data_IF_622978814429
#
_entry.id   IF_622978814429
#
_cell.length_a   1.000
_cell.length_b   1.000
_cell.length_c   1.000
_cell.angle_alpha   90.00
_cell.angle_beta   90.00
_cell.angle_gamma   90.00
#
_symmetry.space_group_name_H-M   'P 1'
#
loop_
_entity.id
_entity.type
_entity.pdbx_description
1 polymer ?
#
# COMPACT_ATOMS: atom_id res chain seq x y z
N UNK A 1 -7.05 2.12 7.46
CA UNK A 1 -8.17 2.95 6.18
C UNK A 1 -8.36 2.78 5.41
N UNK A 2 -9.30 2.72 4.10
CA UNK A 2 -9.43 2.66 2.79
C UNK A 2 -10.03 3.78 2.23
N UNK A 3 -9.69 3.91 0.86
CA UNK A 3 -10.56 5.11 0.55
C UNK A 3 -11.06 4.47 -0.90
N UNK A 4 -12.70 4.71 -0.02
CA UNK A 4 -13.97 4.18 -1.07
C UNK A 4 -14.23 4.67 -2.18
N UNK A 5 -13.86 5.92 -1.98
CA UNK A 5 -14.61 6.85 -3.18
C UNK A 5 -13.66 6.82 -4.23
N UNK A 6 -13.20 5.37 -5.20
CA UNK A 6 -12.58 5.20 -6.19
C UNK A 6 -13.53 4.99 -7.41
N UNK A 7 -13.27 4.96 -8.88
CA UNK A 7 -14.33 4.98 -9.91
C UNK A 7 -14.16 3.08 -9.91
N UNK A 8 -13.45 2.35 -9.56
CA UNK A 8 -13.66 1.20 -9.85
C UNK A 8 -14.05 0.14 -8.40
N UNK A 9 -14.75 1.11 -7.81
CA UNK A 9 -15.59 0.58 -6.44
C UNK A 9 -16.73 1.25 -6.22
N UNK A 10 -17.39 1.42 -7.45
CA UNK A 10 -18.93 1.57 -7.99
C UNK A 10 -19.58 0.58 -8.98
N UNK A 11 -20.58 0.44 -8.62
CA UNK A 11 -21.67 0.76 -7.03
C UNK A 11 -21.65 -0.28 -6.01
N UNK A 12 -21.67 0.36 -4.50
CA UNK A 12 -20.66 -0.14 -3.40
C UNK A 12 -22.34 -0.97 -2.94
N UNK A 13 -22.55 -2.13 -3.23
CA UNK A 13 -23.82 -3.00 -3.10
C UNK A 13 -23.24 -3.15 -2.23
N UNK A 14 -22.02 -3.76 -1.71
CA UNK A 14 -21.78 -4.94 -0.75
C UNK A 14 -19.88 -4.00 -0.23
N UNK A 15 -19.80 -3.28 0.90
CA UNK A 15 -18.61 -3.06 0.96
C UNK A 15 -17.91 -4.53 1.36
N UNK A 16 -17.95 -5.15 2.28
CA UNK A 16 -16.76 -6.59 2.44
C UNK A 16 -16.42 -7.82 1.11
N UNK A 17 -17.65 -7.27 0.45
CA UNK A 17 -17.03 -7.84 -1.14
C UNK A 17 -16.40 -6.97 -1.79
N UNK A 18 -16.18 -5.87 -1.92
CA UNK A 18 -15.47 -5.31 -2.60
C UNK A 18 -14.16 -5.03 -1.73
N UNK A 19 -13.92 -4.58 -0.63
CA UNK A 19 -12.54 -4.96 -0.16
C UNK A 19 -12.17 -6.32 -0.28
N UNK A 20 -12.88 -7.47 -0.23
CA UNK A 20 -12.04 -8.64 -0.90
C UNK A 20 -11.44 -9.02 -2.39
N UNK A 21 -12.80 -8.24 -3.06
CA UNK A 21 -12.20 -8.78 -4.75
C UNK A 21 -11.75 -7.60 -5.41
N UNK A 22 -12.04 -6.44 -5.12
CA UNK A 22 -11.95 -4.82 -5.84
C UNK A 22 -10.69 -4.35 -5.18
N UNK A 23 -10.90 -3.61 -4.03
CA UNK A 23 -9.84 -2.70 -3.32
C UNK A 23 -8.11 -2.99 -3.52
N UNK A 24 -7.41 -2.84 -4.09
CA UNK A 24 -5.98 -2.53 -3.82
C UNK A 24 -5.26 -1.95 -3.02
N UNK A 25 -4.22 -2.38 -3.34
CA UNK A 25 -3.13 -1.54 -2.09
C UNK A 25 -3.15 0.15 -2.76
N UNK A 26 -3.15 0.54 -4.05
CA UNK A 26 -3.60 1.57 -4.24
C UNK A 26 -4.61 2.48 -3.20
N UNK A 27 -5.52 2.10 -2.97
CA UNK A 27 -6.83 2.66 -1.81
C UNK A 27 -6.56 2.68 -1.09
N UNK A 28 -5.54 2.17 -0.20
CA UNK A 28 -5.15 2.51 1.31
C UNK A 28 -4.40 3.97 1.57
N UNK A 29 -4.98 4.48 1.78
CA UNK A 29 -4.80 6.05 2.78
C UNK A 29 -4.15 5.98 3.71
N UNK A 30 -4.32 5.48 5.02
CA UNK A 30 -3.90 5.35 6.48
C UNK A 30 -3.51 3.88 6.90
N UNK A 31 -2.40 3.79 7.53
CA UNK A 31 -2.56 2.97 8.62
C UNK A 31 -1.89 2.79 9.62
N UNK A 32 -2.23 1.90 10.71
CA UNK A 32 -1.82 2.40 11.94
C UNK A 32 -1.40 0.93 12.64
N UNK A 33 -0.67 0.97 13.05
CA UNK A 33 -0.03 -0.25 13.87
C UNK A 33 0.63 -0.63 15.29
N UNK A 34 -0.15 -0.97 16.35
CA UNK A 34 -0.10 -0.79 17.57
C UNK A 34 0.07 0.50 18.10
N UNK A 35 -1.04 1.05 17.67
CA UNK A 35 -1.15 2.86 17.88
C UNK A 35 -0.51 4.04 17.41
N UNK A 36 0.61 3.60 16.44
CA UNK A 36 1.58 4.19 15.77
C UNK A 36 0.95 4.01 14.05
N UNK A 37 0.99 5.24 13.63
CA UNK A 37 0.39 5.72 12.31
C UNK A 37 1.75 5.20 11.66
N UNK A 38 2.00 4.49 10.63
CA UNK A 38 2.84 3.96 9.61
C UNK A 38 2.69 4.66 8.25
N UNK A 39 1.45 5.11 8.03
CA UNK A 39 1.01 5.88 6.58
C UNK A 39 -0.29 7.07 7.03
N UNK A 40 -0.16 7.87 6.63
CA UNK A 40 -1.25 8.86 6.38
C UNK A 40 -1.46 9.51 4.93
N UNK A 41 -2.72 9.80 4.76
CA UNK A 41 -2.76 10.77 3.20
C UNK A 41 -1.76 9.70 2.17
N UNK A 42 -1.72 8.80 2.19
CA UNK A 42 -0.75 8.42 1.39
C UNK A 42 1.17 8.56 1.83
N UNK A 43 1.47 8.57 2.53
CA UNK A 43 2.49 9.42 2.67
C UNK A 43 3.00 8.76 3.96
N UNK A 44 4.32 7.77 4.00
CA UNK A 44 5.37 6.82 4.65
C UNK A 44 5.71 8.14 5.65
N UNK A 45 5.15 7.55 7.06
CA UNK A 45 5.52 7.89 8.29
C UNK A 45 7.52 7.63 8.92
N UNK A 46 7.41 6.66 8.69
CA UNK A 46 8.52 5.75 8.71
C UNK A 46 9.64 5.00 8.27
N UNK A 47 9.68 5.47 6.84
CA UNK A 47 10.31 5.20 5.55
C UNK A 47 10.57 6.48 4.71
N UNK A 48 11.89 6.37 4.35
CA UNK A 48 12.60 7.14 3.36
C UNK A 48 12.37 6.12 2.13
N UNK A 49 10.99 6.80 1.17
CA UNK A 49 11.14 5.66 0.10
C UNK A 49 11.43 6.25 -0.97
N UNK A 50 12.16 7.56 -1.33
CA UNK A 50 13.63 7.19 -2.09
C UNK A 50 14.58 6.94 -1.74
N UNK A 51 15.05 6.94 -0.59
CA UNK A 51 16.11 6.09 -0.06
C UNK A 51 16.22 4.81 -0.43
N UNK A 52 14.61 4.36 0.51
CA UNK A 52 14.43 2.68 -0.12
C UNK A 52 14.88 2.25 -1.31
N UNK A 53 14.32 3.10 -2.21
CA UNK A 53 14.28 2.55 -3.80
C UNK A 53 15.59 2.42 -4.42
N UNK A 54 16.50 3.77 -4.20
CA UNK A 54 18.20 3.67 -4.64
C UNK A 54 18.50 2.37 -3.66
N UNK A 55 18.46 1.94 -2.75
CA UNK A 55 18.72 1.05 -2.40
C UNK A 55 18.94 -0.15 -2.48
N UNK A 56 17.44 -0.48 -2.93
CA UNK A 56 17.04 -1.58 -3.74
C UNK A 56 17.14 -2.05 -5.02
N UNK A 57 17.38 -1.11 -6.00
CA UNK A 57 18.09 -1.01 -7.42
C UNK A 57 19.95 -1.07 -7.37
N UNK A 58 20.28 -0.61 -6.23
CA UNK A 58 21.75 -1.37 -6.28
C UNK A 58 21.88 -2.70 -5.35
N UNK A 59 20.93 -3.56 -4.55
CA UNK A 59 21.34 -4.72 -3.72
C UNK A 59 20.12 -6.11 -4.39
N UNK A 60 19.67 -5.77 -5.48
CA UNK A 60 18.52 -6.98 -5.69
C UNK A 60 18.17 -7.90 -6.60
N UNK A 61 20.18 -7.59 -7.09
CA UNK A 61 20.64 -8.46 -8.18
C UNK A 61 21.09 -9.93 -7.34
N UNK A 62 21.18 -10.52 -6.45
CA UNK A 62 21.88 -11.98 -5.87
C UNK A 62 21.08 -12.54 -5.67
N UNK A 63 19.49 -12.13 -5.36
CA UNK A 63 18.27 -12.77 -5.49
C UNK A 63 18.24 -13.29 -5.95
N UNK A 64 17.97 -13.28 -7.47
CA UNK A 64 17.59 -13.57 -8.96
C UNK A 64 18.46 -14.76 -9.40
N UNK A 65 19.52 -14.33 -8.97
CA UNK A 65 20.66 -15.34 -9.63
C UNK A 65 20.85 -16.78 -9.13
N UNK A 66 19.86 -16.65 -7.47
CA UNK A 66 19.88 -18.01 -6.96
C UNK A 66 18.74 -19.48 -7.34
N UNK A 67 18.17 -19.25 -8.45
CA UNK A 67 17.34 -20.16 -8.79
C UNK A 67 17.78 -20.07 -10.56
#
# INVERSE_FOLDING_TARGET
MVNMKQPHLVPQHNVHALLASAVQGADIDTTIVNGRVLMRIRWLATIDEPALLAVTEVQGGPIVQGI
#
